data_IF_576226271582
#
_entry.id   IF_576226271582
#
_cell.length_a   1.000
_cell.length_b   1.000
_cell.length_c   1.000
_cell.angle_alpha   90.00
_cell.angle_beta   90.00
_cell.angle_gamma   90.00
#
_symmetry.space_group_name_H-M   'P 1'
#
loop_
_entity.id
_entity.type
_entity.pdbx_description
1 polymer ?
#
# COMPACT_ATOMS: atom_id res chain seq x y z
N UNK A 1 -0.07 16.22 -16.92
CA UNK A 1 1.49 16.05 -16.14
C UNK A 1 1.00 15.94 -14.99
N UNK A 2 1.50 14.76 -14.03
CA UNK A 2 1.49 14.91 -12.79
C UNK A 2 1.93 16.07 -11.88
N UNK A 3 1.31 16.25 -10.89
CA UNK A 3 1.58 17.63 -10.27
C UNK A 3 2.21 17.40 -8.50
N UNK A 4 3.24 17.35 -8.79
CA UNK A 4 3.86 17.09 -7.01
C UNK A 4 4.01 18.11 -5.96
N UNK A 5 4.03 18.50 -5.06
CA UNK A 5 4.54 19.72 -3.58
C UNK A 5 5.19 19.21 -2.84
N UNK A 6 6.50 19.54 -2.74
CA UNK A 6 7.34 19.01 -2.03
C UNK A 6 7.76 20.06 -0.78
N UNK A 7 7.10 19.89 0.29
CA UNK A 7 7.12 21.01 1.66
C UNK A 7 8.25 20.58 2.46
N UNK A 8 9.35 21.28 2.78
CA UNK A 8 11.03 21.16 3.17
C UNK A 8 11.49 22.19 3.62
N UNK A 9 12.14 22.81 4.75
CA UNK A 9 12.62 23.85 5.34
C UNK A 9 13.97 23.81 4.66
N UNK A 10 15.01 22.31 4.88
CA UNK A 10 16.03 22.62 4.52
C UNK A 10 16.26 22.62 2.86
N UNK A 11 16.97 23.85 2.50
CA UNK A 11 17.14 24.02 1.26
C UNK A 11 17.96 22.39 0.53
N UNK A 12 18.85 22.17 1.23
CA UNK A 12 19.40 21.53 0.21
C UNK A 12 18.96 20.10 -0.16
N UNK A 13 18.15 19.32 0.68
CA UNK A 13 17.21 18.50 0.21
C UNK A 13 16.02 18.53 -0.32
N UNK A 14 15.13 19.50 -0.33
CA UNK A 14 14.06 20.15 -1.08
C UNK A 14 14.96 20.64 -2.63
N UNK A 15 15.59 21.41 -2.86
CA UNK A 15 16.42 21.08 -4.10
C UNK A 15 16.75 19.84 -5.31
N UNK A 16 17.53 19.33 -4.20
CA UNK A 16 18.07 18.12 -4.51
C UNK A 16 16.42 17.11 -4.99
N UNK A 17 15.65 16.82 -4.18
CA UNK A 17 14.57 15.92 -4.85
C UNK A 17 13.19 17.15 -5.78
N UNK A 18 13.56 18.30 -6.02
CA UNK A 18 13.09 18.84 -7.11
C UNK A 18 13.56 18.65 -8.20
N UNK A 19 15.29 18.25 -8.43
CA UNK A 19 15.58 17.53 -9.53
C UNK A 19 15.70 16.82 -9.50
N UNK A 20 15.10 15.51 -9.18
CA UNK A 20 14.90 14.01 -8.49
C UNK A 20 13.97 13.78 -9.77
N UNK A 21 12.64 14.65 -9.23
CA UNK A 21 11.31 14.36 -9.71
C UNK A 21 10.76 15.40 -11.33
N UNK A 22 11.89 16.49 -11.21
CA UNK A 22 11.67 17.18 -12.53
C UNK A 22 12.23 16.39 -13.59
N UNK A 23 13.61 15.37 -13.33
CA UNK A 23 14.21 14.71 -14.32
C UNK A 23 13.32 13.43 -14.71
N UNK A 24 12.85 12.47 -13.54
CA UNK A 24 11.68 11.74 -13.86
C UNK A 24 10.37 12.39 -14.77
N UNK A 25 10.32 13.64 -15.00
CA UNK A 25 8.86 13.93 -15.19
C UNK A 25 7.86 14.37 -15.25
N UNK A 26 7.83 14.59 -13.46
CA UNK A 26 6.96 15.00 -13.08
C UNK A 26 7.18 16.68 -13.04
N UNK A 27 5.72 17.28 -12.74
CA UNK A 27 5.75 18.99 -12.51
C UNK A 27 5.72 19.50 -11.14
N UNK A 28 6.80 19.78 -10.44
CA UNK A 28 7.14 20.16 -9.49
C UNK A 28 7.10 21.75 -8.55
N UNK A 29 7.04 21.96 -7.57
CA UNK A 29 6.78 23.15 -6.78
C UNK A 29 6.90 22.53 -5.41
N UNK A 30 7.61 23.78 -4.91
CA UNK A 30 8.30 23.89 -3.64
C UNK A 30 8.33 24.56 -2.81
N UNK A 31 8.01 24.47 -1.17
CA UNK A 31 7.42 25.37 0.06
C UNK A 31 8.71 25.01 1.03
N UNK A 32 8.65 25.96 1.77
CA UNK A 32 9.90 26.19 2.90
C UNK A 32 9.26 26.23 4.06
N UNK A 33 8.14 26.16 4.02
CA UNK A 33 7.44 25.72 5.22
C UNK A 33 6.16 25.49 5.45
N UNK A 34 5.04 24.67 6.24
CA UNK A 34 3.84 24.38 6.13
C UNK A 34 2.90 25.61 5.94
N UNK A 35 2.79 26.50 6.49
CA UNK A 35 2.18 28.04 5.64
C UNK A 35 2.15 28.09 4.12
N UNK A 36 3.51 27.84 3.34
CA UNK A 36 3.40 28.04 2.32
C UNK A 36 2.99 26.98 1.55
N UNK A 37 3.46 26.00 1.99
CA UNK A 37 3.13 24.53 1.59
C UNK A 37 1.44 24.37 1.10
N UNK A 38 0.50 24.63 2.35
CA UNK A 38 -0.81 24.90 2.41
C UNK A 38 -1.29 25.82 1.48
N UNK A 39 -0.97 26.96 0.71
CA UNK A 39 -1.01 28.10 -0.12
C UNK A 39 -1.15 27.16 -1.52
N UNK A 40 0.37 26.68 -1.44
CA UNK A 40 0.87 26.15 -2.81
C UNK A 40 -0.03 25.12 -2.73
N UNK A 41 -0.57 23.71 -2.07
CA UNK A 41 -1.08 22.34 -2.34
C UNK A 41 -2.78 23.08 -3.02
N UNK A 42 -3.47 24.44 -1.96
CA UNK A 42 -4.66 24.87 -2.55
C UNK A 42 -4.62 25.47 -4.00
N UNK A 43 -3.38 26.40 -4.81
CA UNK A 43 -3.26 26.78 -5.55
C UNK A 43 -2.80 25.72 -7.08
N UNK A 44 -2.30 25.00 -6.51
CA UNK A 44 -1.54 23.94 -7.69
C UNK A 44 -2.47 22.43 -8.20
N UNK A 45 -3.26 22.12 -7.13
CA UNK A 45 -3.96 20.43 -6.56
C UNK A 45 -3.05 19.65 -7.18
N UNK A 46 -2.04 19.46 -6.41
CA UNK A 46 -1.10 18.83 -6.60
C UNK A 46 -2.10 16.97 -6.70
N UNK A 47 -1.54 15.73 -7.19
CA UNK A 47 -1.46 14.79 -7.51
C UNK A 47 -0.98 13.81 -6.17
N UNK A 48 -0.23 14.81 -5.58
CA UNK A 48 1.04 13.94 -4.33
C UNK A 48 1.77 15.12 -3.72
N UNK A 49 1.45 15.32 -2.16
CA UNK A 49 2.48 15.96 -1.57
C UNK A 49 3.66 14.95 -0.90
N UNK A 50 5.24 15.70 -0.66
CA UNK A 50 5.83 15.27 -0.08
C UNK A 50 6.15 16.26 1.05
N UNK A 51 6.28 16.03 2.41
CA UNK A 51 5.98 17.03 3.52
C UNK A 51 6.95 16.53 4.40
N UNK A 52 8.08 17.09 5.18
CA UNK A 52 8.94 16.89 6.04
C UNK A 52 7.54 17.15 6.94
N UNK A 53 8.24 16.23 8.31
CA UNK A 53 7.27 16.15 9.54
C UNK A 53 7.91 17.24 10.20
N UNK A 54 8.75 17.48 10.83
CA UNK A 54 9.58 18.73 11.87
C UNK A 54 9.82 19.89 10.75
N UNK A 55 9.15 20.82 10.89
CA UNK A 55 9.37 22.53 9.94
C UNK A 55 8.65 23.63 10.88
N UNK A 56 9.26 24.93 10.94
CA UNK A 56 9.14 25.84 11.25
C UNK A 56 7.74 25.97 11.41
N UNK A 57 7.22 27.13 12.22
CA UNK A 57 5.67 27.96 11.62
C UNK A 57 4.74 27.07 11.74
N UNK A 58 4.87 25.57 10.81
CA UNK A 58 3.66 24.90 10.81
C UNK A 58 4.08 23.36 10.33
N UNK A 59 4.40 23.08 10.87
CA UNK A 59 4.47 21.27 11.29
C UNK A 59 3.72 20.63 10.00
N UNK A 60 4.19 19.34 9.47
CA UNK A 60 3.72 18.56 8.81
C UNK A 60 2.55 17.71 8.87
N UNK A 61 2.58 17.38 10.19
CA UNK A 61 1.38 16.80 10.79
C UNK A 61 -0.03 18.03 10.63
N UNK A 62 0.14 19.12 11.04
CA UNK A 62 -0.66 20.07 11.38
C UNK A 62 -1.07 20.50 9.70
N UNK A 63 -0.16 20.67 8.83
CA UNK A 63 -0.63 20.55 7.58
C UNK A 63 -1.25 19.85 6.77
N UNK A 64 -1.01 18.59 7.19
CA UNK A 64 -2.04 17.05 6.82
C UNK A 64 -3.78 16.91 7.51
N UNK A 65 -3.40 18.01 8.28
CA UNK A 65 -4.58 17.75 9.38
C UNK A 65 -5.43 18.77 8.40
N UNK A 66 -4.76 20.39 8.07
CA UNK A 66 -5.60 21.47 7.40
C UNK A 66 -6.23 20.77 5.64
N UNK A 67 -5.44 19.89 5.30
CA UNK A 67 -5.68 19.46 4.28
C UNK A 67 -6.60 18.64 4.42
N UNK A 68 -6.35 17.61 5.66
CA UNK A 68 -7.89 16.42 5.36
C UNK A 68 -9.11 17.28 5.75
N UNK A 69 -9.19 18.17 6.18
CA UNK A 69 -10.49 19.36 5.95
C UNK A 69 -10.68 20.16 5.43
N UNK A 70 -9.79 20.19 4.89
CA UNK A 70 -10.53 20.74 3.24
C UNK A 70 -10.84 20.14 2.42
N UNK A 71 -10.22 18.66 2.16
CA UNK A 71 -10.64 17.80 1.43
C UNK A 71 -11.80 16.54 1.74
N UNK A 72 -12.26 17.03 2.60
CA UNK A 72 -13.23 15.93 3.90
C UNK A 72 -14.42 15.66 2.67
N UNK A 73 -15.06 16.41 1.30
CA UNK A 73 -16.17 15.98 0.88
C UNK A 73 -15.29 15.45 -0.80
N UNK A 74 -14.30 15.72 -0.73
CA UNK A 74 -12.72 15.31 -2.37
C UNK A 74 -11.94 14.72 -1.98
N UNK A 75 -11.55 13.98 -2.95
CA UNK A 75 -10.35 13.18 -3.46
C UNK A 75 -8.84 13.75 -2.87
N UNK A 76 -8.21 13.64 -1.33
CA UNK A 76 -7.39 14.46 -0.95
C UNK A 76 -6.12 14.34 -1.89
N UNK A 77 -5.47 14.79 -2.38
CA UNK A 77 -3.71 14.33 -3.07
C UNK A 77 -3.23 12.92 -1.92
N UNK A 78 -2.31 12.32 -2.38
CA UNK A 78 -1.80 11.67 -1.70
C UNK A 78 -0.41 12.27 -1.49
N UNK A 79 -0.09 12.00 0.15
CA UNK A 79 0.60 13.25 0.94
C UNK A 79 1.35 11.96 1.68
N UNK A 80 2.75 12.00 1.92
CA UNK A 80 3.82 11.12 2.03
C UNK A 80 4.46 12.27 3.20
N UNK A 81 5.13 11.73 4.05
CA UNK A 81 5.61 12.34 5.29
C UNK A 81 7.65 11.96 4.22
N UNK A 82 8.17 12.84 4.99
CA UNK A 82 9.84 12.87 5.22
C UNK A 82 10.14 13.18 6.91
N UNK A 83 11.15 11.76 7.28
CA UNK A 83 11.54 11.98 8.53
C UNK A 83 12.60 11.19 8.25
N UNK A 84 13.60 11.83 9.53
CA UNK A 84 14.83 11.54 10.03
C UNK A 84 14.90 10.35 10.86
N UNK A 85 13.51 10.82 11.76
CA UNK A 85 13.20 10.04 12.89
C UNK A 85 11.66 8.64 12.50
N UNK A 86 11.97 7.63 13.01
CA UNK A 86 10.42 6.81 13.18
C UNK A 86 10.32 6.67 14.38
N UNK A 87 9.60 7.62 15.12
CA UNK A 87 8.92 6.73 16.40
C UNK A 87 7.75 6.39 16.00
N UNK A 88 7.24 5.26 16.81
CA UNK A 88 5.81 3.89 16.30
C UNK A 88 4.90 5.29 16.29
N UNK A 89 4.54 6.25 17.59
CA UNK A 89 3.22 6.74 17.94
C UNK A 89 3.27 7.48 17.15
N UNK A 90 4.11 8.93 16.74
CA UNK A 90 3.99 9.75 15.23
C UNK A 90 4.08 8.88 14.27
N UNK A 91 4.04 7.90 13.49
CA UNK A 91 3.89 6.93 12.51
C UNK A 91 2.40 6.39 12.67
N UNK A 92 1.88 6.04 13.73
CA UNK A 92 0.66 6.03 13.87
C UNK A 92 -0.42 7.69 14.21
N UNK A 93 0.16 8.06 14.21
CA UNK A 93 -0.83 9.42 14.78
C UNK A 93 -0.78 9.81 12.46
N UNK A 94 0.15 10.55 12.22
CA UNK A 94 -0.09 10.54 10.72
C UNK A 94 -0.88 9.89 9.80
N UNK A 95 -0.75 8.37 10.11
CA UNK A 95 -1.29 7.43 9.44
C UNK A 95 -2.76 7.30 9.70
N UNK A 96 -3.23 7.72 11.34
CA UNK A 96 -4.62 8.20 11.51
C UNK A 96 -5.26 9.69 10.36
N UNK A 97 -4.52 10.42 10.65
CA UNK A 97 -4.66 12.01 10.06
C UNK A 97 -5.11 11.29 8.65
N UNK A 98 -4.16 10.69 7.77
CA UNK A 98 -4.46 10.38 6.70
C UNK A 98 -3.31 9.95 5.68
N UNK A 99 -2.34 10.15 6.19
CA UNK A 99 -0.90 9.84 5.64
C UNK A 99 -1.34 8.81 4.39
N UNK A 100 -0.63 8.56 3.70
CA UNK A 100 -0.18 7.35 3.01
C UNK A 100 1.20 6.52 2.91
N UNK A 101 2.01 7.52 3.66
CA UNK A 101 3.56 6.73 3.76
C UNK A 101 4.50 7.56 4.49
N UNK A 102 5.47 6.99 5.03
CA UNK A 102 6.56 7.73 5.51
C UNK A 102 7.72 7.21 4.60
N UNK A 103 8.70 8.26 4.37
CA UNK A 103 10.15 7.61 3.83
C UNK A 103 11.15 8.46 4.37
N UNK A 104 12.47 7.76 5.08
CA UNK A 104 13.45 7.97 5.92
C UNK A 104 14.11 8.94 5.03
N UNK A 105 14.59 9.94 5.72
CA UNK A 105 15.89 9.96 5.14
C UNK A 105 17.34 9.79 5.96
N UNK A 106 18.50 9.83 5.55
CA UNK A 106 18.83 9.56 4.27
C UNK A 106 17.92 8.93 3.05
N UNK A 107 17.22 9.13 1.80
CA UNK A 107 16.60 8.20 1.02
C UNK A 107 17.21 7.88 -0.14
N UNK A 108 16.96 7.10 -0.75
CA UNK A 108 17.81 6.46 -2.21
C UNK A 108 16.68 6.74 -3.32
N UNK A 109 17.23 7.63 -4.17
CA UNK A 109 16.49 8.42 -5.06
C UNK A 109 15.69 7.06 -6.38
N UNK A 110 16.30 6.17 -6.02
CA UNK A 110 15.91 4.90 -6.46
C UNK A 110 14.30 4.63 -5.77
N UNK A 111 14.78 4.23 -4.42
CA UNK A 111 13.20 4.28 -3.66
C UNK A 111 12.35 4.94 -3.58
N UNK A 112 12.85 6.36 -4.02
CA UNK A 112 11.25 7.38 -3.00
C UNK A 112 10.93 7.66 -4.79
N UNK A 113 11.26 7.06 -6.01
CA UNK A 113 10.58 7.80 -7.33
C UNK A 113 9.83 6.51 -7.08
N UNK A 114 10.11 5.02 -6.54
CA UNK A 114 9.59 3.95 -6.63
C UNK A 114 7.74 4.11 -5.88
N UNK A 115 8.44 4.58 -4.70
CA UNK A 115 7.07 4.76 -3.54
C UNK A 115 6.07 5.93 -4.14
N UNK A 116 6.70 7.18 -4.71
CA UNK A 116 5.93 8.07 -5.08
C UNK A 116 4.95 7.45 -6.43
N UNK A 117 5.31 6.75 -7.44
CA UNK A 117 4.92 5.83 -8.87
C UNK A 117 3.62 5.03 -7.92
N UNK A 118 3.84 4.22 -6.86
CA UNK A 118 3.24 3.37 -6.75
C UNK A 118 1.29 4.45 -5.97
N UNK A 119 2.14 5.11 -4.87
CA UNK A 119 0.85 6.49 -4.84
C UNK A 119 0.10 7.26 -5.69
N UNK A 120 1.04 8.15 -6.39
CA UNK A 120 0.33 8.15 -8.14
C UNK A 120 -0.77 7.56 -8.88
N UNK A 121 0.16 5.96 -8.78
CA UNK A 121 -1.11 5.28 -9.39
C UNK A 121 -2.28 4.76 -8.99
N UNK A 122 -2.17 4.67 -7.43
CA UNK A 122 -3.12 4.06 -6.29
C UNK A 122 -4.67 5.20 -6.65
N UNK A 123 -3.55 6.68 -6.40
CA UNK A 123 -4.72 8.08 -6.42
C UNK A 123 -5.69 7.89 -7.94
N UNK A 124 -4.96 7.48 -8.97
CA UNK A 124 -5.29 8.00 -10.51
C UNK A 124 -6.30 6.56 -10.63
N UNK A 125 -6.32 5.24 -10.11
CA UNK A 125 -7.49 4.35 -10.39
C UNK A 125 -8.54 5.05 -9.25
N UNK A 126 -8.41 5.68 -7.96
CA UNK A 126 -9.66 6.20 -7.38
C UNK A 126 -10.20 7.00 -8.12
N UNK A 127 -10.13 8.24 -8.66
CA UNK A 127 -10.01 9.10 -9.81
C UNK A 127 -10.79 8.77 -10.86
N UNK A 128 -11.23 7.45 -11.33
CA UNK A 128 -11.45 6.68 -12.82
C UNK A 128 -12.52 6.13 -12.79
N UNK A 129 -13.87 6.82 -12.12
CA UNK A 129 -15.22 6.19 -12.00
C UNK A 129 -15.36 4.97 -12.88
N UNK A 130 -15.15 4.75 -14.01
CA UNK A 130 -15.77 4.02 -15.20
C UNK A 130 -14.85 3.74 -16.52
N UNK A 131 -14.06 2.64 -16.30
CA UNK A 131 -13.81 1.57 -17.12
C UNK A 131 -13.80 0.70 -17.04
N UNK A 132 -15.08 -0.77 -16.93
CA UNK A 132 -14.52 -1.70 -17.41
C UNK A 132 -13.86 -1.52 -18.93
N UNK A 133 -12.99 -2.34 -18.97
CA UNK A 133 -12.31 -2.96 -19.93
C UNK A 133 -11.48 -1.47 -20.67
N UNK A 134 -10.28 -1.77 -19.92
CA UNK A 134 -9.09 -1.85 -20.91
C UNK A 134 -7.82 -2.15 -20.76
N UNK A 135 -7.32 -3.40 -21.00
CA UNK A 135 -6.04 -4.10 -20.97
C UNK A 135 -5.13 -3.37 -21.44
N UNK A 136 -4.46 -2.42 -21.02
CA UNK A 136 -3.09 -2.08 -21.55
C UNK A 136 -2.30 -1.61 -19.94
N UNK A 137 -0.76 -1.86 -20.17
CA UNK A 137 0.00 -1.53 -19.01
C UNK A 137 0.12 -1.57 -17.72
N UNK A 138 -0.31 -3.05 -17.60
CA UNK A 138 -0.57 -3.25 -15.65
C UNK A 138 0.89 -4.56 -15.86
N UNK A 139 2.01 -4.39 -16.30
CA UNK A 139 3.06 -5.37 -16.66
C UNK A 139 3.85 -5.51 -15.07
N UNK A 140 3.87 -4.16 -14.17
CA UNK A 140 5.20 -4.32 -13.18
C UNK A 140 4.88 -5.27 -12.38
N UNK A 141 3.64 -5.15 -11.42
CA UNK A 141 3.34 -5.16 -10.15
C UNK A 141 2.25 -6.38 -9.40
N UNK A 142 1.55 -6.68 -10.84
CA UNK A 142 0.82 -8.06 -10.65
C UNK A 142 1.41 -9.24 -9.92
N UNK A 143 2.29 -9.50 -10.02
CA UNK A 143 3.37 -10.95 -9.12
C UNK A 143 4.03 -10.61 -7.83
N UNK A 144 3.65 -11.54 -7.12
CA UNK A 144 4.40 -11.46 -5.93
C UNK A 144 5.91 -12.51 -6.34
N UNK A 145 6.87 -11.35 -5.58
CA UNK A 145 8.52 -12.07 -6.09
C UNK A 145 8.66 -13.44 -4.60
N UNK A 146 8.33 -14.34 -4.99
CA UNK A 146 8.93 -15.86 -4.06
C UNK A 146 9.79 -16.36 -4.47
N UNK A 147 10.94 -15.89 -3.25
CA UNK A 147 12.16 -16.68 -3.11
C UNK A 147 11.99 -18.19 -3.31
N UNK A 148 12.65 -19.37 -4.24
CA UNK A 148 13.19 -20.44 -4.48
C UNK A 148 14.57 -20.84 -4.72
N UNK A 149 14.76 -22.15 -4.59
CA UNK A 149 15.95 -22.71 -4.13
C UNK A 149 16.55 -21.85 -5.94
N UNK A 150 16.24 -22.06 -7.19
CA UNK A 150 16.83 -21.29 -8.22
C UNK A 150 16.55 -19.62 -8.52
N UNK A 151 16.40 -19.23 -7.48
CA UNK A 151 16.31 -17.90 -7.67
C UNK A 151 14.63 -17.12 -7.16
N UNK A 152 14.32 -16.24 -7.86
CA UNK A 152 12.68 -15.38 -7.74
C UNK A 152 11.64 -16.12 -8.57
N UNK A 153 11.01 -16.72 -8.19
CA UNK A 153 9.71 -16.53 -8.88
C UNK A 153 8.83 -15.25 -8.77
N UNK A 154 8.21 -14.69 -10.00
CA UNK A 154 7.40 -13.98 -10.02
C UNK A 154 6.01 -14.60 -10.35
N UNK A 155 5.48 -14.68 -9.34
CA UNK A 155 3.49 -15.00 -9.47
C UNK A 155 2.91 -14.52 -9.50
N UNK A 156 1.91 -14.12 -10.77
CA UNK A 156 0.73 -13.52 -10.39
C UNK A 156 0.06 -13.72 -9.28
N UNK A 157 -0.81 -12.05 -8.46
CA UNK A 157 -1.92 -12.69 -7.44
C UNK A 157 -2.63 -13.29 -7.60
N UNK A 158 -3.38 -13.21 -8.90
CA UNK A 158 -4.54 -14.71 -9.58
C UNK A 158 -3.98 -15.49 -9.50
N UNK A 159 -3.01 -16.06 -9.26
CA UNK A 159 -2.66 -17.25 -9.70
C UNK A 159 -2.60 -17.95 -8.38
N UNK A 160 -2.49 -17.34 -7.51
CA UNK A 160 -1.85 -17.47 -5.82
C UNK A 160 -3.90 -17.82 -4.98
N UNK A 161 -3.96 -19.56 -4.84
CA UNK A 161 -5.39 -19.95 -3.82
C UNK A 161 -5.36 -19.37 -2.81
N UNK A 162 -4.04 -19.93 -1.70
CA UNK A 162 -3.94 -19.52 -0.93
C UNK A 162 -2.32 -19.75 -0.14
N UNK A 163 -1.93 -18.89 0.87
CA UNK A 163 -1.06 -19.45 1.57
C UNK A 163 -0.90 -19.72 3.12
N UNK A 164 -0.44 -21.06 3.40
CA UNK A 164 -0.17 -21.65 4.52
C UNK A 164 1.06 -21.75 5.34
N UNK A 165 0.91 -21.19 6.18
CA UNK A 165 2.71 -21.54 7.61
C UNK A 165 2.68 -22.78 7.82
N UNK A 166 3.62 -23.38 7.45
CA UNK A 166 4.17 -24.66 8.36
C UNK A 166 5.94 -24.29 9.06
N UNK A 167 5.75 -24.33 10.12
CA UNK A 167 7.22 -24.10 11.63
C UNK A 167 7.24 -22.72 10.21
N UNK A 168 8.74 -22.71 10.21
CA UNK A 168 9.41 -21.96 9.66
C UNK A 168 9.15 -21.13 8.74
N UNK A 169 8.52 -22.49 7.17
CA UNK A 169 8.39 -22.18 5.71
C UNK A 169 7.04 -22.14 5.74
N UNK A 170 6.60 -20.94 4.37
CA UNK A 170 5.19 -21.11 4.11
C UNK A 170 5.18 -21.77 2.34
N UNK A 171 4.00 -22.33 2.29
CA UNK A 171 3.44 -22.72 1.14
C UNK A 171 2.51 -22.21 0.33
N UNK A 172 2.89 -21.62 -0.91
CA UNK A 172 1.86 -20.84 -1.53
C UNK A 172 0.91 -22.14 -2.67
N UNK A 173 -0.01 -22.09 -2.64
CA UNK A 173 -0.82 -23.17 -3.77
C UNK A 173 -1.81 -22.60 -4.69
N UNK A 174 -1.05 -22.45 -6.07
CA UNK A 174 -1.16 -22.01 -6.84
C UNK A 174 -2.40 -22.10 -7.88
N UNK A 175 -3.23 -21.99 -8.88
CA UNK A 175 -4.04 -22.58 -10.02
C UNK A 175 -3.30 -23.44 -10.65
N UNK A 176 -3.92 -24.57 -11.01
CA UNK A 176 -3.14 -26.21 -12.03
C UNK A 176 -2.86 -26.48 -10.74
N UNK A 177 -3.09 -26.93 -9.69
CA UNK A 177 -2.12 -27.60 -8.28
C UNK A 177 -0.87 -27.29 -8.23
N UNK A 178 -0.01 -26.50 -8.56
CA UNK A 178 1.11 -26.07 -8.07
C UNK A 178 1.66 -25.33 -6.71
N UNK A 179 2.58 -26.22 -6.26
CA UNK A 179 3.15 -25.75 -4.88
C UNK A 179 4.10 -25.33 -4.59
N UNK A 180 4.31 -24.18 -3.98
CA UNK A 180 5.73 -23.50 -4.03
C UNK A 180 6.58 -23.40 -2.45
N UNK A 181 7.22 -24.33 -2.36
CA UNK A 181 8.13 -24.01 -0.78
C UNK A 181 8.60 -23.04 -0.43
N UNK A 182 8.61 -22.38 0.45
CA UNK A 182 9.22 -20.79 0.74
C UNK A 182 10.02 -20.79 1.89
N UNK A 183 11.30 -20.53 2.12
CA UNK A 183 12.42 -20.84 3.59
C UNK A 183 12.21 -19.48 4.06
N UNK A 184 11.00 -18.91 4.21
CA UNK A 184 10.76 -18.18 4.68
C UNK A 184 9.68 -17.92 5.60
N UNK A 185 9.29 -17.20 6.46
CA UNK A 185 7.70 -17.28 7.25
C UNK A 185 6.56 -16.51 6.59
N UNK A 186 5.40 -16.47 7.07
CA UNK A 186 4.39 -16.54 5.97
C UNK A 186 4.33 -14.67 6.79
N UNK A 187 4.84 -14.50 7.55
CA UNK A 187 4.74 -13.02 8.24
C UNK A 187 5.28 -12.22 6.89
N UNK A 188 6.54 -12.18 6.27
CA UNK A 188 6.97 -11.34 5.52
C UNK A 188 6.42 -11.05 4.20
N UNK A 189 5.30 -12.13 3.66
CA UNK A 189 4.38 -12.08 2.68
C UNK A 189 3.04 -11.17 3.06
N UNK A 190 2.70 -11.33 4.48
CA UNK A 190 1.04 -11.07 4.89
C UNK A 190 0.72 -9.58 4.65
N UNK A 191 1.33 -8.74 4.42
CA UNK A 191 1.40 -7.17 4.39
C UNK A 191 0.91 -6.99 3.20
N UNK A 192 1.50 -7.60 2.10
CA UNK A 192 1.55 -7.79 0.95
C UNK A 192 0.77 -8.26 0.08
N UNK A 193 -0.20 -9.66 0.11
CA UNK A 193 -1.04 -10.40 0.07
C UNK A 193 -2.08 -9.40 0.64
N UNK A 194 -2.11 -9.04 2.03
CA UNK A 194 -2.94 -8.28 2.36
C UNK A 194 -3.88 -7.28 1.54
N UNK A 195 -2.85 -6.55 1.19
CA UNK A 195 -2.66 -4.88 0.29
C UNK A 195 -3.32 -5.41 -1.16
N UNK A 196 -3.43 -6.51 -1.28
CA UNK A 196 -3.36 -7.30 -3.06
C UNK A 196 -4.81 -8.24 -2.88
N UNK A 197 -5.67 -7.58 -1.87
CA UNK A 197 -6.95 -8.28 -1.74
C UNK A 197 -7.20 -9.81 -0.81
N UNK A 198 -6.12 -10.20 -0.15
CA UNK A 198 -6.22 -11.79 0.62
C UNK A 198 -6.61 -11.35 1.76
N UNK A 199 -7.15 -12.30 2.37
CA UNK A 199 -7.74 -12.14 3.67
C UNK A 199 -6.92 -13.40 4.41
N UNK A 200 -6.47 -12.72 5.70
CA UNK A 200 -6.07 -13.56 6.96
C UNK A 200 -6.87 -14.43 7.41
N UNK A 201 -7.14 -15.60 7.51
CA UNK A 201 -8.69 -16.66 8.03
C UNK A 201 -7.94 -16.95 9.93
N UNK A 202 -6.67 -17.36 9.01
CA UNK A 202 -6.11 -17.60 10.62
C UNK A 202 -4.50 -17.45 11.02
N UNK A 203 -3.94 -17.98 12.07
CA UNK A 203 -2.71 -17.05 12.03
C UNK A 203 -1.27 -18.01 11.55
N UNK A 204 -1.76 -19.17 10.57
CA UNK A 204 -1.44 -19.56 10.11
C UNK A 204 -2.02 -19.63 8.27
N UNK A 205 -2.94 -19.08 7.90
CA UNK A 205 -2.84 -19.28 6.36
C UNK A 205 -3.99 -17.74 6.13
N UNK A 206 -3.48 -17.39 4.88
CA UNK A 206 -3.93 -16.02 4.07
C UNK A 206 -4.90 -16.81 2.91
N UNK A 207 -5.95 -16.07 2.51
CA UNK A 207 -6.61 -16.89 1.36
C UNK A 207 -7.19 -15.48 0.23
N UNK A 208 -6.83 -15.91 -0.91
CA UNK A 208 -7.48 -15.34 -1.99
C UNK A 208 -9.16 -15.49 -2.05
N UNK A 209 -10.18 -14.78 -1.26
CA UNK A 209 -11.33 -14.80 -0.91
C UNK A 209 -12.13 -15.20 -2.51
N UNK A 210 -10.98 -14.73 -4.00
CA UNK A 210 -11.90 -15.22 -5.16
C UNK A 210 -12.00 -16.72 -5.67
N UNK A 211 -11.47 -17.83 -4.44
CA UNK A 211 -10.91 -18.72 -4.83
C UNK A 211 -11.99 -19.45 -4.03
N UNK A 212 -12.74 -18.74 -3.01
CA UNK A 212 -13.56 -19.32 -1.93
C UNK A 212 -14.87 -19.71 -2.20
N UNK A 213 -15.11 -20.96 -2.55
CA UNK A 213 -16.47 -21.46 -3.23
C UNK A 213 -17.26 -21.49 -1.90
N UNK A 214 -17.22 -22.48 -0.85
CA UNK A 214 -18.07 -22.31 0.30
C UNK A 214 -17.32 -22.03 1.82
N UNK A 215 -18.04 -21.61 2.84
CA UNK A 215 -18.02 -21.39 4.24
C UNK A 215 -18.94 -22.55 5.00
N UNK A 216 -18.39 -23.15 5.40
CA UNK A 216 -18.80 -24.56 6.57
C UNK A 216 -19.27 -24.05 7.67
N UNK A 217 -19.89 -24.11 8.32
CA UNK A 217 -20.32 -23.27 9.77
C UNK A 217 -20.37 -24.39 10.21
N UNK A 218 -19.90 -24.32 11.69
CA UNK A 218 -19.76 -25.31 12.76
C UNK A 218 -18.34 -24.95 13.94
N UNK A 219 -18.12 -25.90 14.90
CA UNK A 219 -17.21 -25.79 15.90
C UNK A 219 -15.87 -25.46 15.43
N UNK A 220 -15.13 -24.42 14.91
CA UNK A 220 -14.23 -23.93 13.98
C UNK A 220 -14.64 -24.32 12.17
N UNK A 221 -15.46 -23.04 11.75
CA UNK A 221 -15.98 -23.56 11.00
C UNK A 221 -14.87 -23.28 9.62
N UNK A 222 -14.71 -23.05 8.44
CA UNK A 222 -13.96 -23.65 7.24
C UNK A 222 -14.03 -23.15 5.96
N UNK A 223 -13.62 -22.58 5.07
CA UNK A 223 -13.59 -21.98 3.63
C UNK A 223 -13.36 -23.25 2.95
N UNK A 224 -13.84 -23.91 2.28
CA UNK A 224 -13.37 -24.58 1.08
C UNK A 224 -13.40 -23.49 -0.28
N UNK A 225 -11.99 -24.03 -0.82
CA UNK A 225 -11.48 -23.14 -2.04
C UNK A 225 -11.75 -23.96 -3.26
N UNK A 226 -11.30 -23.49 -4.13
CA UNK A 226 -11.51 -24.12 -5.62
C UNK A 226 -10.63 -25.27 -5.76
N UNK A 227 -9.37 -25.09 -5.54
CA UNK A 227 -8.42 -26.34 -5.83
C UNK A 227 -9.00 -27.76 -4.78
N UNK A 228 -10.35 -27.48 -3.67
CA UNK A 228 -10.81 -28.49 -3.02
C UNK A 228 -10.27 -28.60 -1.77
N UNK A 229 -8.96 -27.48 -1.34
CA UNK A 229 -8.41 -27.38 -0.37
C UNK A 229 -9.63 -26.67 0.49
N UNK A 230 -8.97 -26.96 2.37
CA UNK A 230 -9.81 -26.91 3.27
C UNK A 230 -9.28 -25.57 4.00
N UNK A 231 -9.66 -24.51 4.48
CA UNK A 231 -8.96 -23.59 5.47
C UNK A 231 -9.64 -23.12 6.39
N UNK A 232 -9.11 -23.41 7.83
CA UNK A 232 -9.80 -23.28 8.97
C UNK A 232 -10.00 -21.73 9.22
N UNK A 233 -11.23 -21.09 9.62
CA UNK A 233 -10.93 -19.99 9.99
C UNK A 233 -11.12 -19.36 11.72
N UNK A 234 -10.35 -19.14 11.93
CA UNK A 234 -9.89 -18.64 13.49
C UNK A 234 -10.96 -17.87 14.01
N UNK A 235 -12.06 -17.82 15.10
CA UNK A 235 -13.13 -17.45 15.76
C UNK A 235 -13.27 -16.00 15.67
N UNK A 236 -12.22 -15.56 15.72
CA UNK A 236 -11.67 -14.00 15.70
C UNK A 236 -12.04 -13.18 14.07
N UNK A 237 -11.98 -13.88 13.67
CA UNK A 237 -11.58 -13.59 12.22
C UNK A 237 -13.55 -13.64 11.19
N UNK A 238 -14.22 -14.35 11.78
CA UNK A 238 -15.46 -15.44 11.29
C UNK A 238 -16.25 -13.78 10.83
N UNK A 239 -16.45 -13.04 11.80
CA UNK A 239 -17.55 -11.82 11.72
C UNK A 239 -16.97 -10.71 10.57
N UNK A 240 -15.81 -10.56 10.38
CA UNK A 240 -14.90 -10.05 9.64
C UNK A 240 -14.72 -10.59 8.04
N UNK A 241 -14.72 -12.21 7.97
CA UNK A 241 -15.06 -12.68 7.24
C UNK A 241 -16.30 -12.57 6.53
N UNK A 242 -18.05 -12.57 7.05
CA UNK A 242 -18.51 -12.75 6.96
C UNK A 242 -19.12 -11.28 6.30
N UNK A 243 -18.38 -10.50 6.61
CA UNK A 243 -18.98 -8.69 6.13
C UNK A 243 -18.12 -9.03 4.80
N UNK A 244 -17.51 -9.78 4.46
CA UNK A 244 -16.17 -8.80 3.43
C UNK A 244 -16.87 -9.92 2.43
N UNK A 245 -17.42 -11.21 2.60
CA UNK A 245 -18.18 -12.30 1.71
C UNK A 245 -20.07 -12.05 1.41
N UNK A 246 -20.02 -10.56 1.93
CA UNK A 246 -21.41 -9.73 1.68
C UNK A 246 -22.68 -10.61 2.26
N UNK A 247 -22.26 -12.14 3.31
CA UNK A 247 -23.33 -12.80 4.08
C UNK A 247 -23.70 -11.57 5.44
N UNK A 248 -24.74 -11.20 5.27
CA UNK A 248 -25.75 -10.71 6.96
C UNK A 248 -26.56 -11.94 7.32
#
# INVERSE_FOLDING_TARGET
>A
MTRIVIVEDEINIRETLKEILEFSGYDVFTASNGKLGYAMILEKEPDLVLCDVNMPELDGFALLELITQKYASEIMPSFLFLTAKVETKEIRYGMNLGADDYILKPFDPVEILKIIQLRINKRKKMLSPLSGKSSANKEVFNKLPIPTEEGLELVPFEQIIHCKAERAYCYFYLINNKKILVSKPMKEFEVTLINNGFFKVHKSSIVNLQFAEKYVRGKGGYLVLSDGSTVVVSTRKKDELMKRLKCE
#
